data_IF_239911503359
#
_entry.id   IF_239911503359
#
_cell.length_a   1.000
_cell.length_b   1.000
_cell.length_c   1.000
_cell.angle_alpha   90.00
_cell.angle_beta   90.00
_cell.angle_gamma   90.00
#
_symmetry.space_group_name_H-M   'P 1'
#
loop_
_entity.id
_entity.type
_entity.pdbx_description
1 polymer ?
#
# COMPACT_ATOMS: atom_id res chain seq x y z
N UNK A 1 -1.02 8.45 -1.76
CA UNK A 1 -0.63 7.06 -0.50
C UNK A 1 -1.38 6.30 -1.56
N UNK A 2 0.15 5.31 -2.14
CA UNK A 2 -0.53 4.44 -3.29
C UNK A 2 -1.61 3.32 -2.75
N UNK A 3 -1.55 2.51 -1.82
CA UNK A 3 -2.97 2.04 -1.63
C UNK A 3 -4.08 2.62 -1.33
N UNK A 4 -4.48 3.66 -1.30
CA UNK A 4 -5.51 4.38 -1.87
C UNK A 4 -6.09 4.72 -3.17
N UNK A 5 -4.71 5.02 -4.24
CA UNK A 5 -5.12 5.12 -5.22
C UNK A 5 -6.01 3.77 -6.21
N UNK A 6 -4.76 2.50 -5.59
CA UNK A 6 -5.38 1.35 -6.14
C UNK A 6 -6.29 0.98 -5.77
N UNK A 7 -7.15 1.62 -4.69
CA UNK A 7 -8.16 0.49 -3.65
C UNK A 7 -9.37 1.34 -4.88
N UNK A 8 -9.18 2.51 -4.96
CA UNK A 8 -10.22 3.30 -5.94
C UNK A 8 -10.07 3.24 -7.09
N UNK A 9 -9.17 2.76 -7.73
CA UNK A 9 -8.71 2.27 -8.97
C UNK A 9 -8.89 1.28 -9.45
N UNK A 10 -9.30 0.09 -8.68
CA UNK A 10 -9.93 -1.33 -8.83
C UNK A 10 -11.07 -1.19 -8.37
N UNK A 11 -11.86 -0.02 -7.68
CA UNK A 11 -13.03 -0.38 -7.31
C UNK A 11 -13.32 -0.98 -5.91
N UNK A 12 -12.41 -0.94 -4.98
CA UNK A 12 -12.93 -1.61 -3.50
C UNK A 12 -13.85 -0.99 -3.09
N UNK A 13 -14.36 -1.59 -2.49
CA UNK A 13 -15.69 -0.85 -1.82
C UNK A 13 -15.70 -1.74 -0.38
N UNK A 14 -15.12 -2.41 0.18
CA UNK A 14 -15.18 -3.24 1.35
C UNK A 14 -13.70 -3.52 2.01
N UNK A 15 -12.99 -2.50 2.67
CA UNK A 15 -11.09 -2.95 2.66
C UNK A 15 -11.06 -3.41 4.33
N UNK A 16 -10.19 -4.37 4.36
CA UNK A 16 -9.82 -4.18 6.03
C UNK A 16 -8.25 -3.78 6.04
N UNK A 17 -7.97 -3.37 6.74
CA UNK A 17 -6.46 -2.60 7.02
C UNK A 17 -5.84 -2.94 8.37
N UNK A 18 -4.70 -4.21 8.59
CA UNK A 18 -3.93 -4.32 8.91
C UNK A 18 -2.70 -3.74 9.79
N UNK A 19 -2.59 -3.27 10.48
CA UNK A 19 -1.52 -2.20 10.75
C UNK A 19 -0.68 -2.47 11.97
N UNK A 20 0.17 -2.23 12.49
CA UNK A 20 1.33 -2.20 13.66
C UNK A 20 1.75 -0.83 14.41
N UNK A 21 1.63 0.28 13.26
CA UNK A 21 1.89 1.63 13.46
C UNK A 21 1.07 2.77 13.00
N UNK A 22 1.45 3.77 12.95
CA UNK A 22 0.57 5.43 12.70
C UNK A 22 0.53 5.63 11.22
N UNK A 23 1.14 4.85 10.46
CA UNK A 23 1.16 4.58 9.10
C UNK A 23 -0.05 4.27 8.43
N UNK A 24 -0.67 3.26 9.57
CA UNK A 24 -1.77 2.55 9.24
C UNK A 24 -3.00 3.05 9.45
N UNK A 25 -3.02 4.40 10.50
CA UNK A 25 -4.13 5.38 11.01
C UNK A 25 -4.10 6.08 9.48
N UNK A 26 -3.30 6.70 9.51
CA UNK A 26 -2.85 7.80 8.29
C UNK A 26 -3.54 7.20 7.21
N UNK A 27 -3.32 5.80 6.56
CA UNK A 27 -3.90 5.14 5.21
C UNK A 27 -5.55 5.42 5.89
N UNK A 28 -5.79 4.48 6.76
CA UNK A 28 -7.72 4.24 7.49
C UNK A 28 -8.48 5.86 6.86
N UNK A 29 -7.91 7.04 7.81
CA UNK A 29 -8.43 8.48 7.60
C UNK A 29 -8.26 8.57 6.20
N UNK A 30 -7.39 8.69 5.25
CA UNK A 30 -7.58 8.58 3.96
C UNK A 30 -8.30 7.70 2.96
N UNK A 31 -8.79 6.84 3.72
CA UNK A 31 -9.70 5.68 2.77
C UNK A 31 -10.77 5.93 3.00
N UNK A 32 -11.17 6.21 4.25
CA UNK A 32 -12.62 7.22 5.05
C UNK A 32 -13.29 8.32 4.07
N UNK A 33 -12.17 8.98 3.60
CA UNK A 33 -12.80 10.33 3.01
C UNK A 33 -13.68 9.74 1.35
N UNK A 34 -13.33 8.19 1.41
CA UNK A 34 -14.53 8.27 0.31
C UNK A 34 -15.53 7.16 0.67
N UNK A 35 -17.36 8.24 0.70
CA UNK A 35 -18.32 7.68 1.61
C UNK A 35 -18.64 6.52 0.62
N UNK A 36 -18.37 6.26 -0.33
CA UNK A 36 -18.64 4.89 -0.85
C UNK A 36 -18.04 3.37 -0.38
N UNK A 37 -16.87 3.84 0.64
CA UNK A 37 -15.98 2.71 0.98
C UNK A 37 -16.49 2.25 2.34
N UNK A 38 -16.24 1.09 2.63
CA UNK A 38 -16.48 0.58 3.92
C UNK A 38 -15.19 0.01 4.54
N UNK A 39 -14.43 0.97 5.70
CA UNK A 39 -13.13 0.47 5.67
C UNK A 39 -12.95 -0.23 7.64
N UNK A 40 -12.28 -1.31 7.47
CA UNK A 40 -12.26 -1.94 8.98
C UNK A 40 -10.82 -2.43 9.11
N UNK A 41 -10.48 -1.58 10.29
CA UNK A 41 -9.41 -1.48 10.99
C UNK A 41 -8.61 -2.87 11.83
N UNK A 42 -7.41 -3.12 11.59
CA UNK A 42 -7.06 -4.27 12.24
C UNK A 42 -5.80 -3.76 13.05
N UNK A 43 -5.53 -3.15 14.27
CA UNK A 43 -4.49 -3.16 14.63
C UNK A 43 -3.82 -4.10 15.73
N UNK A 44 -2.56 -4.84 15.35
CA UNK A 44 -1.76 -5.18 15.93
C UNK A 44 -1.03 -4.73 16.98
N UNK A 45 -0.39 -5.37 18.06
CA UNK A 45 0.39 -4.88 18.63
C UNK A 45 2.26 -5.24 17.81
N UNK A 46 3.52 -4.60 18.06
CA UNK A 46 4.56 -4.59 17.64
C UNK A 46 5.02 -6.30 17.66
N UNK A 47 4.51 -7.11 18.28
CA UNK A 47 4.85 -8.42 18.35
C UNK A 47 3.61 -9.17 18.93
N UNK A 48 2.49 -9.44 17.83
CA UNK A 48 1.58 -9.83 17.98
C UNK A 48 1.45 -11.26 17.64
N UNK A 49 0.59 -11.71 18.91
CA UNK A 49 1.16 -13.69 19.15
C UNK A 49 -0.11 -14.06 17.75
N UNK A 50 0.41 -15.60 17.49
CA UNK A 50 -0.39 -16.20 16.41
C UNK A 50 -1.85 -16.20 16.56
N UNK A 51 -1.88 -16.48 17.40
CA UNK A 51 -3.91 -16.46 18.30
C UNK A 51 -4.63 -15.45 17.98
N UNK A 52 -3.95 -14.23 18.21
CA UNK A 52 -4.22 -13.30 18.05
C UNK A 52 -4.74 -12.54 16.20
N UNK A 53 -3.40 -12.92 15.90
CA UNK A 53 -3.09 -12.40 14.36
C UNK A 53 -4.83 -13.92 13.80
N UNK A 54 -4.87 -14.89 14.00
CA UNK A 54 -5.72 -15.39 13.85
C UNK A 54 -7.23 -15.43 13.91
N UNK A 55 -7.60 -14.54 15.38
CA UNK A 55 -8.31 -14.44 15.92
C UNK A 55 -8.89 -13.01 15.08
N UNK A 56 -8.25 -12.23 14.35
CA UNK A 56 -8.55 -11.42 13.65
C UNK A 56 -9.35 -11.18 12.32
N UNK A 57 -8.26 -12.11 11.54
CA UNK A 57 -8.66 -12.97 10.37
C UNK A 57 -9.92 -13.53 10.53
N UNK A 58 -10.23 -14.70 11.39
CA UNK A 58 -11.39 -15.29 11.53
C UNK A 58 -12.71 -14.86 11.22
N UNK A 59 -12.23 -13.20 12.10
CA UNK A 59 -13.14 -11.98 12.51
C UNK A 59 -13.29 -11.67 10.98
N UNK A 60 -12.76 -11.22 10.40
CA UNK A 60 -12.37 -10.87 8.45
C UNK A 60 -13.53 -11.70 8.13
N UNK A 61 -12.66 -12.89 7.52
CA UNK A 61 -13.99 -13.89 7.66
C UNK A 61 -15.65 -13.52 7.43
N UNK A 62 -15.99 -13.89 8.83
CA UNK A 62 -17.13 -13.40 9.17
C UNK A 62 -17.74 -12.16 9.06
N UNK A 63 -17.30 -11.18 9.21
CA UNK A 63 -17.55 -9.97 8.73
C UNK A 63 -17.60 -9.82 6.77
N UNK A 64 -17.39 -10.76 6.01
CA UNK A 64 -17.12 -11.06 4.57
C UNK A 64 -16.31 -10.12 3.86
N UNK A 65 -14.79 -9.75 4.56
CA UNK A 65 -14.05 -8.67 3.74
C UNK A 65 -13.10 -9.39 3.41
N UNK A 66 -12.71 -9.33 1.26
CA UNK A 66 -11.93 -9.98 0.80
C UNK A 66 -11.11 -9.11 0.43
N UNK A 67 -11.06 -7.85 0.54
CA UNK A 67 -9.58 -7.00 0.33
C UNK A 67 -9.16 -6.63 1.29
N UNK A 68 -7.76 -6.67 1.84
CA UNK A 68 -6.91 -6.55 2.17
C UNK A 68 -5.64 -5.93 2.09
N UNK A 69 -5.78 -4.93 2.24
CA UNK A 69 -4.65 -3.91 2.95
C UNK A 69 -3.08 -4.07 4.16
N UNK A 70 -2.09 -4.62 4.11
CA UNK A 70 -1.14 -5.00 5.44
C UNK A 70 0.16 -3.68 4.90
N UNK A 71 0.25 -3.33 6.46
CA UNK A 71 1.08 -2.13 6.33
C UNK A 71 1.72 -2.52 8.22
N UNK A 72 2.29 -3.43 8.33
CA UNK A 72 2.78 -4.19 9.37
C UNK A 72 4.66 -3.89 9.08
N UNK A 73 4.93 -4.66 10.29
CA UNK A 73 6.44 -5.38 10.36
C UNK A 73 6.28 -6.24 9.63
N UNK A 74 7.67 -6.81 9.28
CA UNK A 74 8.30 -8.06 8.81
C UNK A 74 7.69 -9.37 9.89
N UNK A 75 7.86 -9.05 10.82
CA UNK A 75 7.53 -10.30 11.81
C UNK A 75 5.60 -10.50 12.07
N UNK A 76 5.16 -9.37 12.13
CA UNK A 76 3.27 -9.66 12.36
C UNK A 76 3.11 -9.65 10.84
N UNK A 77 4.01 -9.49 9.64
CA UNK A 77 3.17 -9.93 8.38
C UNK A 77 3.67 -11.50 8.08
N UNK A 78 4.04 -11.60 8.71
CA UNK A 78 4.99 -14.00 8.47
C UNK A 78 3.63 -14.02 9.26
N UNK A 79 3.31 -13.30 10.77
CA UNK A 79 2.26 -14.41 11.08
C UNK A 79 0.69 -14.03 10.29
N UNK A 80 0.75 -13.29 9.92
CA UNK A 80 -0.43 -13.17 8.95
C UNK A 80 -0.39 -13.78 7.81
N UNK A 81 0.56 -13.92 6.97
CA UNK A 81 0.31 -14.76 6.05
C UNK A 81 0.89 -16.24 6.25
N UNK A 82 1.47 -16.71 7.68
CA UNK A 82 1.22 -18.29 8.27
C UNK A 82 -0.48 -18.63 8.57
N UNK A 83 -0.90 -17.84 9.52
CA UNK A 83 -2.64 -18.08 10.05
C UNK A 83 -3.30 -17.59 8.23
N UNK A 84 -3.23 -16.79 7.76
CA UNK A 84 -3.85 -16.67 6.50
C UNK A 84 -4.06 -17.96 5.40
N UNK A 85 -2.75 -18.24 5.19
CA UNK A 85 -1.93 -19.69 4.39
C UNK A 85 -2.84 -20.94 4.99
N UNK A 86 -2.66 -21.03 6.58
CA UNK A 86 -3.76 -22.06 7.63
C UNK A 86 -4.79 -21.71 7.46
N UNK A 87 -5.63 -20.85 6.97
CA UNK A 87 -7.20 -20.55 7.03
C UNK A 87 -7.44 -20.53 5.28
N UNK A 88 -6.35 -20.78 4.29
CA UNK A 88 -6.65 -20.93 3.13
C UNK A 88 -6.99 -19.34 2.22
N UNK A 89 -6.97 -18.42 2.63
CA UNK A 89 -7.27 -16.64 2.41
C UNK A 89 -6.08 -16.29 1.41
N UNK A 90 -5.17 -17.38 1.27
CA UNK A 90 -4.06 -16.75 0.27
C UNK A 90 -4.54 -17.49 -1.27
N UNK A 91 -5.06 -19.06 -1.59
CA UNK A 91 -4.98 -19.90 -1.95
C UNK A 91 -6.26 -19.84 -2.87
N UNK A 92 -7.56 -19.04 -2.23
CA UNK A 92 -8.52 -19.64 -2.75
C UNK A 92 -9.38 -18.04 -2.94
N UNK A 93 -9.57 -17.68 -3.99
CA UNK A 93 -10.77 -16.38 -4.82
C UNK A 93 -11.84 -16.45 -3.78
N UNK A 94 -12.42 -15.31 -3.09
CA UNK A 94 -12.14 -14.03 -3.51
C UNK A 94 -11.02 -13.02 -2.92
N UNK A 95 -10.06 -13.22 -2.38
CA UNK A 95 -9.12 -12.56 -1.44
C UNK A 95 -8.50 -11.82 -2.11
N UNK A 96 -8.06 -10.52 -1.84
CA UNK A 96 -7.20 -9.69 -2.54
C UNK A 96 -6.51 -9.36 -1.27
N UNK A 97 -4.95 -9.11 -1.38
CA UNK A 97 -3.88 -8.53 -0.68
C UNK A 97 -2.69 -7.70 -1.19
N UNK A 98 -2.37 -6.87 -0.85
CA UNK A 98 -1.59 -5.33 -0.65
C UNK A 98 -0.97 -5.48 0.76
N UNK A 99 0.50 -5.30 -0.05
CA UNK A 99 1.21 -5.53 1.23
C UNK A 99 2.13 -4.28 0.75
N UNK A 100 2.52 -3.30 1.87
CA UNK A 100 3.33 -2.33 1.89
C UNK A 100 4.65 -2.75 2.28
N UNK A 101 5.71 -2.68 1.05
CA UNK A 101 7.12 -2.86 1.50
C UNK A 101 7.90 -1.95 0.37
N UNK A 102 7.93 -1.30 1.30
CA UNK A 102 9.04 0.29 0.59
C UNK A 102 10.23 0.09 0.90
N UNK A 103 10.62 -1.04 1.72
CA UNK A 103 11.82 -1.45 2.25
C UNK A 103 12.26 -2.68 1.30
N UNK A 104 11.57 -3.26 0.34
CA UNK A 104 11.96 -4.62 -0.09
C UNK A 104 11.95 -5.92 1.08
N UNK A 105 11.78 -5.57 2.35
CA UNK A 105 11.65 -6.21 3.38
C UNK A 105 11.06 -7.76 3.13
N UNK A 106 10.13 -7.61 2.93
CA UNK A 106 9.00 -8.45 2.75
C UNK A 106 9.10 -9.56 1.29
N UNK A 107 10.38 -8.77 0.26
CA UNK A 107 10.24 -10.26 -0.75
C UNK A 107 10.88 -11.32 -0.29
N UNK A 108 11.56 -11.85 0.79
CA UNK A 108 12.15 -12.85 0.54
C UNK A 108 10.77 -13.68 1.67
N UNK A 109 9.70 -13.15 2.30
CA UNK A 109 8.99 -13.61 3.05
C UNK A 109 7.83 -13.93 2.00
N UNK A 110 7.98 -13.42 1.40
CA UNK A 110 6.63 -12.91 0.12
C UNK A 110 6.65 -14.21 -1.34
N UNK A 111 8.25 -14.21 -1.16
CA UNK A 111 8.81 -15.15 -2.54
C UNK A 111 9.47 -16.53 -2.22
N UNK A 112 8.90 -16.42 -0.49
CA UNK A 112 9.50 -18.05 0.39
C UNK A 112 10.93 -18.26 -0.68
N UNK A 113 11.49 -17.68 -0.72
CA UNK A 113 13.18 -17.76 -0.85
C UNK A 113 13.90 -17.60 -0.01
N UNK A 114 15.11 -18.69 0.58
CA UNK A 114 15.99 -18.74 1.22
C UNK A 114 17.23 -17.70 0.59
N UNK A 115 17.12 -16.52 0.24
CA UNK A 115 18.20 -16.19 -0.56
C UNK A 115 18.53 -15.36 0.42
N UNK A 116 19.57 -15.34 1.78
CA UNK A 116 20.12 -14.88 2.66
C UNK A 116 21.63 -14.55 1.51
N UNK A 117 21.55 -13.16 0.89
CA UNK A 117 22.98 -12.54 0.53
C UNK A 117 22.15 -11.45 0.48
N UNK A 118 22.46 -10.26 1.66
CA UNK A 118 21.96 -9.10 1.71
C UNK A 118 23.19 -8.39 1.36
N UNK A 119 23.39 -8.50 -0.05
CA UNK A 119 24.30 -7.67 -1.01
C UNK A 119 23.32 -6.46 -0.75
N UNK A 120 24.02 -5.23 -0.56
CA UNK A 120 23.85 -3.52 -1.16
C UNK A 120 22.79 -4.06 -2.34
N UNK A 121 21.87 -3.60 -2.84
CA UNK A 121 21.03 -3.66 -3.88
C UNK A 121 21.57 -2.53 -4.81
N UNK A 122 21.41 -2.28 -5.93
CA UNK A 122 21.73 -0.73 -6.84
C UNK A 122 21.24 0.31 -6.31
N UNK A 123 19.71 0.05 -5.75
CA UNK A 123 19.02 1.03 -5.32
C UNK A 123 19.42 1.65 -3.93
N UNK A 124 20.22 0.75 -3.27
CA UNK A 124 20.66 0.99 -1.82
C UNK A 124 22.22 1.54 -1.86
N UNK A 125 22.78 1.37 -2.97
CA UNK A 125 23.85 1.98 -3.38
C UNK A 125 23.76 3.62 -3.84
N UNK A 126 22.23 3.80 -4.70
CA UNK A 126 21.78 4.94 -5.23
C UNK A 126 21.71 5.92 -4.48
N UNK A 127 20.70 5.43 -2.99
CA UNK A 127 20.03 6.03 -1.73
C UNK A 127 21.35 6.70 -1.06
N UNK A 128 22.53 5.70 -0.70
CA UNK A 128 23.49 6.30 -0.21
C UNK A 128 24.52 6.89 -0.85
N UNK A 129 24.68 7.36 -1.87
CA UNK A 129 25.32 7.86 -2.73
C UNK A 129 24.83 9.39 -2.68
N UNK A 130 23.28 9.59 -3.31
CA UNK A 130 22.45 10.33 -2.62
C UNK A 130 22.08 10.97 -1.69
N UNK A 131 22.22 10.57 -0.66
CA UNK A 131 22.47 10.86 1.05
C UNK A 131 23.77 11.65 1.03
N UNK A 132 24.86 10.83 0.95
CA UNK A 132 26.33 11.46 0.83
C UNK A 132 26.56 12.78 0.42
N UNK A 133 25.75 12.62 -0.84
CA UNK A 133 25.72 14.02 -1.72
C UNK A 133 25.04 15.43 -1.39
N UNK A 134 24.20 14.81 -0.39
CA UNK A 134 23.08 15.90 0.11
C UNK A 134 23.56 16.51 1.77
N UNK A 135 24.49 15.47 2.29
CA UNK A 135 25.16 15.23 3.51
C UNK A 135 26.47 16.25 3.26
N UNK A 136 27.01 16.06 2.36
CA UNK A 136 28.31 16.43 2.02
C UNK A 136 28.19 18.13 1.19
N UNK A 137 27.42 18.34 0.27
CA UNK A 137 26.69 19.80 -0.52
C UNK A 137 25.94 20.55 0.96
N UNK A 138 25.57 20.45 1.85
CA UNK A 138 24.83 20.82 3.34
C UNK A 138 26.36 21.21 4.40
N UNK A 139 27.11 20.72 4.33
CA UNK A 139 28.62 20.51 4.62
C UNK A 139 29.18 21.80 4.47
N UNK A 140 28.93 21.61 3.33
CA UNK A 140 30.35 22.74 2.81
C UNK A 140 29.39 24.23 2.20
N UNK A 141 28.18 23.97 2.34
CA UNK A 141 27.20 25.53 2.81
C UNK A 141 27.09 26.18 3.72
N UNK A 142 27.24 25.19 5.10
CA UNK A 142 27.39 25.95 6.44
C UNK A 142 29.06 26.14 6.98
N UNK A 143 29.54 25.67 6.09
CA UNK A 143 31.36 25.43 6.60
C UNK A 143 31.92 26.78 5.24
N UNK A 144 30.98 26.68 4.27
CA UNK A 144 31.31 27.98 2.67
C UNK A 144 30.65 29.24 3.38
N UNK A 145 29.99 29.33 4.13
CA UNK A 145 29.26 30.67 4.54
C UNK A 145 29.89 31.86 4.70
N UNK A 146 31.12 31.43 5.53
CA UNK A 146 32.66 32.38 5.62
C UNK A 146 32.60 33.21 4.51
N UNK A 147 32.32 33.00 3.32
CA UNK A 147 33.32 33.56 1.79
C UNK A 147 33.11 35.40 2.34
N UNK A 148 31.70 36.32 2.96
CA UNK A 148 31.56 37.28 3.45
C UNK A 148 31.97 37.29 4.89
N UNK A 149 33.06 37.35 5.18
CA UNK A 149 33.64 38.01 6.24
C UNK A 149 33.52 38.02 7.77
N UNK A 150 32.46 36.79 8.72
CA UNK A 150 32.38 36.95 9.76
C UNK A 150 32.84 35.58 10.51
N UNK A 151 33.53 35.31 10.81
CA UNK A 151 34.49 33.96 11.65
C UNK A 151 32.94 34.11 12.59
N UNK A 152 31.74 32.97 12.49
CA UNK A 152 30.95 32.41 12.65
C UNK A 152 31.59 31.08 13.98
N UNK A 153 31.81 31.57 14.55
CA UNK A 153 31.98 29.83 15.82
C UNK A 153 30.94 29.50 15.86
N UNK A 154 30.56 28.61 15.28
CA UNK A 154 29.76 27.50 15.59
C UNK A 154 30.04 26.98 16.83
N UNK A 155 28.80 26.09 17.88
CA UNK A 155 28.82 25.75 18.58
C UNK A 155 29.13 24.20 18.14
N UNK A 156 29.05 23.44 18.37
CA UNK A 156 28.29 22.01 17.64
C UNK A 156 26.97 22.08 17.90
N UNK A 157 26.35 22.53 18.85
CA UNK A 157 24.63 22.76 18.66
C UNK A 157 24.18 23.59 17.85
N UNK A 158 24.60 24.61 17.09
CA UNK A 158 24.47 25.71 16.85
C UNK A 158 24.61 25.15 15.15
N UNK A 159 25.98 24.18 15.24
CA UNK A 159 26.07 23.63 13.79
C UNK A 159 24.95 22.51 13.44
N UNK A 160 24.72 21.49 14.21
CA UNK A 160 23.53 20.78 13.74
C UNK A 160 22.35 21.17 13.61
N UNK A 161 21.84 22.27 14.09
CA UNK A 161 20.72 23.13 14.20
C UNK A 161 20.84 23.58 12.34
N UNK A 162 21.58 24.55 12.43
CA UNK A 162 21.72 24.82 10.88
C UNK A 162 22.17 24.01 9.81
N UNK A 163 23.15 22.91 9.72
CA UNK A 163 22.86 21.44 9.22
C UNK A 163 21.91 21.01 8.83
N UNK A 164 20.79 20.79 9.96
CA UNK A 164 19.18 20.02 9.80
C UNK A 164 18.54 20.83 8.91
N UNK A 165 18.94 22.67 9.16
CA UNK A 165 17.84 23.61 8.43
C UNK A 165 18.26 23.71 6.55
N UNK A 166 19.45 23.34 6.65
CA UNK A 166 20.70 23.55 4.97
C UNK A 166 20.10 21.85 4.70
N UNK A 167 19.79 20.96 5.15
CA UNK A 167 19.53 19.51 4.98
C UNK A 167 17.81 19.28 4.08
N UNK A 168 17.27 20.19 5.02
CA UNK A 168 15.72 20.58 4.76
C UNK A 168 15.03 21.20 3.44
N UNK A 169 16.28 22.34 3.51
CA UNK A 169 16.06 23.46 2.26
C UNK A 169 16.77 22.88 1.31
N UNK A 170 17.26 21.77 1.38
CA UNK A 170 18.10 21.05 0.08
C UNK A 170 17.40 20.15 -0.87
N UNK A 171 16.90 21.24 -2.26
CA UNK A 171 16.63 20.21 -3.50
C UNK A 171 17.73 20.21 -4.06
N UNK A 172 17.54 18.94 -4.49
CA UNK A 172 18.74 18.19 -5.77
C UNK A 172 18.35 16.96 -6.49
N UNK A 173 18.83 17.08 -7.73
CA UNK A 173 18.70 15.79 -8.50
C UNK A 173 19.83 15.14 -7.89
N UNK A 174 19.35 13.48 -7.35
CA UNK A 174 20.07 12.46 -7.30
C UNK A 174 20.08 11.55 -8.61
N UNK A 175 20.99 10.37 -8.04
CA UNK A 175 20.38 9.01 -8.84
C UNK A 175 18.97 8.57 -8.73
N UNK A 176 18.68 8.82 -7.11
CA UNK A 176 17.03 8.16 -7.69
C UNK A 176 16.04 9.44 -8.29
N UNK A 177 16.22 10.84 -8.83
CA UNK A 177 15.71 11.48 -9.19
C UNK A 177 15.82 12.78 -8.28
N UNK A 178 14.91 13.46 -8.41
CA UNK A 178 14.65 14.96 -7.55
C UNK A 178 14.62 14.74 -5.88
N UNK A 179 15.33 15.18 -5.30
CA UNK A 179 15.29 14.98 -3.88
C UNK A 179 14.52 16.36 -3.10
N UNK A 180 13.57 16.22 -2.57
CA UNK A 180 13.04 17.36 -1.42
C UNK A 180 13.04 16.77 -0.16
N UNK A 181 13.04 17.53 0.81
CA UNK A 181 12.21 17.52 2.35
C UNK A 181 10.99 17.90 2.67
N UNK A 182 10.08 17.17 3.19
CA UNK A 182 8.95 18.05 4.25
C UNK A 182 9.64 18.46 5.33
N UNK A 183 8.65 19.32 6.09
CA UNK A 183 9.37 19.86 7.00
C UNK A 183 9.62 19.02 8.35
N UNK A 184 9.46 17.63 8.29
CA UNK A 184 9.16 16.26 9.13
C UNK A 184 10.67 15.83 8.89
N UNK A 185 11.42 15.97 8.14
CA UNK A 185 12.39 15.69 7.09
C UNK A 185 12.45 14.28 6.28
N UNK A 186 10.83 13.95 6.00
CA UNK A 186 10.81 13.22 5.19
C UNK A 186 10.80 13.48 3.40
N UNK A 187 11.22 12.47 2.74
CA UNK A 187 11.23 12.46 1.40
C UNK A 187 10.00 13.11 1.23
N UNK A 188 9.83 13.95 -0.27
CA UNK A 188 8.37 14.51 -0.53
C UNK A 188 8.25 13.62 -1.92
N UNK A 189 9.28 13.49 -2.72
CA UNK A 189 9.40 13.07 -3.77
C UNK A 189 10.02 11.72 -4.20
N UNK A 190 8.57 10.93 -4.27
CA UNK A 190 9.40 9.02 -4.52
C UNK A 190 8.25 8.87 -5.42
N UNK A 191 9.01 7.89 -6.19
CA UNK A 191 8.06 6.93 -6.51
C UNK A 191 8.39 5.41 -6.20
N UNK A 192 6.72 4.47 -5.79
CA UNK A 192 6.86 3.34 -5.91
C UNK A 192 6.30 2.48 -7.27
N UNK A 193 7.40 1.55 -7.27
CA UNK A 193 7.53 0.49 -8.56
C UNK A 193 6.05 -0.89 -7.21
N UNK A 194 4.82 -1.28 -8.33
CA UNK A 194 3.90 -1.72 -7.82
C UNK A 194 4.16 -3.04 -8.52
N UNK A 195 4.27 -4.32 -7.60
CA UNK A 195 4.44 -5.17 -8.40
C UNK A 195 3.84 -6.21 -7.94
N UNK A 196 3.24 -7.79 -8.65
CA UNK A 196 1.84 -8.60 -8.35
C UNK A 196 3.13 -10.33 -8.38
N UNK A 197 2.76 -10.52 -7.70
CA UNK A 197 3.81 -12.09 -7.53
C UNK A 197 2.30 -13.27 -8.20
N UNK A 198 2.87 -13.36 -8.67
CA UNK A 198 1.79 -14.94 -10.12
C UNK A 198 2.72 -15.99 -9.58
N UNK A 199 1.85 -17.27 -9.61
CA UNK A 199 2.63 -18.37 -8.59
C UNK A 199 2.08 -18.94 -10.21
N UNK A 200 2.13 -18.92 -11.50
CA UNK A 200 2.21 -19.73 -12.50
C UNK A 200 2.76 -18.76 -13.72
N UNK A 201 3.86 -19.22 -14.64
CA UNK A 201 4.46 -19.11 -15.47
C UNK A 201 4.12 -18.65 -16.69
N UNK A 202 3.01 -18.62 -16.74
CA UNK A 202 2.23 -18.11 -18.32
C UNK A 202 2.07 -16.33 -18.43
N UNK A 203 2.82 -15.78 -19.28
CA UNK A 203 2.94 -14.55 -19.72
C UNK A 203 4.57 -13.38 -18.60
N UNK A 204 5.28 -14.01 -19.58
CA UNK A 204 6.88 -13.30 -19.53
C UNK A 204 6.80 -11.75 -19.71
N UNK A 205 7.29 -10.87 -18.73
CA UNK A 205 7.95 -9.70 -19.40
C UNK A 205 9.50 -9.94 -18.18
N UNK A 206 10.37 -10.70 -19.29
CA UNK A 206 11.47 -10.34 -18.48
C UNK A 206 11.84 -9.44 -18.08
N UNK A 207 12.70 -8.52 -17.10
CA UNK A 207 14.02 -7.99 -16.73
C UNK A 207 14.85 -8.89 -15.93
N UNK A 208 15.67 -9.59 -17.19
CA UNK A 208 16.67 -10.09 -16.83
C UNK A 208 17.99 -9.59 -15.54
N UNK A 209 18.42 -10.14 -14.30
CA UNK A 209 19.61 -11.36 -15.03
C UNK A 209 19.29 -11.73 -13.33
N UNK A 210 19.35 -13.55 -13.85
CA UNK A 210 19.96 -14.11 -12.93
C UNK A 210 19.13 -15.46 -12.89
N UNK A 211 19.52 -16.51 -14.06
CA UNK A 211 18.98 -17.80 -13.59
C UNK A 211 19.95 -18.89 -12.72
N UNK A 212 19.28 -19.33 -11.97
CA UNK A 212 19.22 -20.51 -11.81
C UNK A 212 18.05 -21.58 -10.93
N UNK A 213 17.30 -22.64 -11.59
CA UNK A 213 16.27 -23.49 -10.27
C UNK A 213 15.74 -22.95 -9.72
N UNK A 214 14.05 -23.95 -9.87
CA UNK A 214 13.28 -24.52 -8.51
C UNK A 214 12.15 -23.49 -8.17
N UNK A 215 11.32 -23.41 -8.46
CA UNK A 215 10.07 -22.44 -8.56
C UNK A 215 9.92 -21.06 -8.47
N UNK A 216 10.09 -20.68 -9.24
CA UNK A 216 10.60 -19.13 -9.44
C UNK A 216 9.21 -18.52 -9.25
N UNK A 217 8.42 -18.46 -8.43
CA UNK A 217 7.20 -17.30 -7.90
C UNK A 217 7.91 -15.79 -8.22
N UNK A 218 7.19 -15.75 -9.43
CA UNK A 218 7.73 -14.73 -10.78
C UNK A 218 7.43 -13.01 -10.06
N UNK A 219 8.18 -12.41 -9.77
CA UNK A 219 7.75 -10.90 -9.07
C UNK A 219 7.82 -10.12 -10.97
N UNK A 220 6.40 -10.13 -11.13
CA UNK A 220 6.03 -9.14 -12.27
C UNK A 220 5.78 -7.57 -11.64
N UNK A 221 6.91 -6.25 -12.82
CA UNK A 221 6.31 -5.14 -12.46
C UNK A 221 4.99 -4.94 -13.04
N UNK A 222 3.80 -4.29 -12.55
CA UNK A 222 2.81 -4.08 -12.81
C UNK A 222 2.48 -2.53 -13.09
N UNK A 223 3.00 -1.79 -12.62
CA UNK A 223 2.57 -0.15 -12.38
C UNK A 223 4.26 0.33 -12.05
N UNK A 224 3.90 1.61 -11.79
CA UNK A 224 4.60 2.91 -11.52
C UNK A 224 3.24 4.00 -10.29
N UNK A 225 3.84 4.25 -8.99
CA UNK A 225 3.02 5.36 -8.55
C UNK A 225 3.97 6.32 -8.10
N UNK A 226 3.42 7.14 -8.26
CA UNK A 226 3.60 8.72 -7.37
C UNK A 226 3.54 9.64 -6.53
N UNK A 227 4.66 10.13 -5.87
CA UNK A 227 4.19 10.78 -4.60
C UNK A 227 3.47 12.60 -5.18
N UNK A 228 4.11 13.11 -5.89
CA UNK A 228 3.53 14.74 -6.67
C UNK A 228 3.00 14.20 -8.03
N UNK A 229 1.83 15.10 -8.28
CA UNK A 229 1.15 14.99 -10.14
C UNK A 229 1.55 15.56 -10.51
N UNK A 230 2.98 16.95 -10.48
CA UNK A 230 2.78 18.25 -10.97
C UNK A 230 3.73 18.06 -12.16
N UNK A 231 4.13 17.15 -12.40
CA UNK A 231 5.04 16.21 -13.64
C UNK A 231 4.22 15.15 -14.29
N UNK A 232 3.54 14.47 -14.11
CA UNK A 232 2.61 13.36 -14.48
C UNK A 232 1.06 13.63 -14.66
N UNK A 233 0.71 13.13 -16.02
CA UNK A 233 -0.96 13.27 -16.14
C UNK A 233 -2.02 12.74 -14.81
N UNK A 234 -1.60 11.28 -14.25
CA UNK A 234 -1.99 10.49 -13.01
C UNK A 234 -0.47 10.28 -12.34
N UNK A 235 -0.99 10.39 -10.86
CA UNK A 235 -0.35 9.59 -9.69
C UNK A 235 -0.13 8.39 -10.06
N UNK A 236 -1.02 7.57 -10.49
CA UNK A 236 -1.09 6.00 -10.69
C UNK A 236 -0.91 5.34 -12.32
N UNK A 237 0.09 4.87 -12.74
CA UNK A 237 0.48 4.18 -14.40
C UNK A 237 0.48 2.94 -13.93
N UNK A 238 -0.66 2.39 -14.49
CA UNK A 238 -0.73 0.78 -14.98
C UNK A 238 -0.27 0.40 -15.99
N UNK A 239 0.67 -0.53 -16.21
CA UNK A 239 1.43 -1.60 -17.51
C UNK A 239 0.86 -1.76 -18.02
N UNK A 240 -1.02 -2.34 -17.61
CA UNK A 240 -2.13 -2.60 -18.20
C UNK A 240 -2.65 -1.85 -18.77
N UNK A 241 -2.74 -0.22 -18.57
CA UNK A 241 -3.67 1.05 -19.51
C UNK A 241 -2.46 1.16 -20.24
N UNK A 242 -1.37 0.71 -20.52
CA UNK A 242 -0.13 1.14 -21.70
C UNK A 242 -0.83 -0.05 -22.94
N UNK A 243 -1.53 -0.83 -22.27
CA UNK A 243 -1.30 -2.20 -23.76
C UNK A 243 -3.03 -2.19 -24.19
N UNK A 244 -3.81 -1.16 -24.05
CA UNK A 244 -5.15 -0.89 -24.44
C UNK A 244 -5.14 -0.99 -26.35
N UNK A 245 -4.61 -1.66 -26.27
CA UNK A 245 -5.33 -2.47 -27.82
C UNK A 245 -4.95 -4.26 -28.04
N UNK A 246 -6.51 -5.01 -27.40
CA UNK A 246 -6.77 -5.91 -27.61
C UNK A 246 -6.40 -6.71 -25.97
N UNK A 247 -6.83 -6.64 -25.24
CA UNK A 247 -7.67 -7.32 -24.09
C UNK A 247 -9.44 -7.86 -24.05
N UNK A 248 -9.83 -9.08 -25.04
CA UNK A 248 -10.74 -9.24 -24.87
C UNK A 248 -11.30 -9.42 -23.16
N UNK A 249 -12.75 -8.75 -22.85
CA UNK A 249 -13.66 -8.83 -22.30
C UNK A 249 -13.66 -10.94 -21.58
N UNK A 250 -13.57 -11.20 -20.01
CA UNK A 250 -13.51 -12.40 -20.25
C UNK A 250 -15.40 -12.72 -19.95
N UNK A 251 -15.78 -13.07 -20.33
CA UNK A 251 -17.56 -13.32 -20.76
C UNK A 251 -18.26 -13.48 -19.20
N UNK A 252 -19.35 -13.21 -19.01
CA UNK A 252 -19.57 -13.18 -18.01
C UNK A 252 -20.17 -14.62 -17.59
N UNK A 253 -20.43 -14.74 -16.01
CA UNK A 253 -21.04 -15.78 -15.56
C UNK A 253 -22.30 -16.31 -15.81
N UNK A 254 -22.54 -17.29 -16.74
CA UNK A 254 -23.64 -18.19 -16.67
C UNK A 254 -23.96 -18.96 -15.54
N UNK A 255 -24.94 -19.07 -14.97
CA UNK A 255 -25.55 -20.08 -14.36
C UNK A 255 -25.23 -19.76 -12.79
N UNK A 256 -26.20 -19.47 -12.35
CA UNK A 256 -26.55 -19.59 -11.02
C UNK A 256 -27.99 -18.53 -10.42
N UNK A 257 -28.96 -19.25 -10.89
CA UNK A 257 -30.57 -18.84 -10.52
C UNK A 257 -30.68 -18.90 -9.53
N UNK A 258 -30.50 -17.53 -8.65
CA UNK A 258 -31.30 -17.23 -7.34
C UNK A 258 -32.68 -17.29 -7.34
N UNK A 259 -33.07 -18.14 -6.79
CA UNK A 259 -35.06 -18.03 -6.50
C UNK A 259 -35.20 -16.72 -5.65
N UNK A 260 -35.56 -15.92 -5.49
CA UNK A 260 -35.87 -14.95 -4.90
C UNK A 260 -37.51 -15.50 -3.97
N UNK A 261 -37.64 -15.51 -2.97
CA UNK A 261 -39.25 -15.58 -2.83
C UNK A 261 -39.72 -14.69 -1.98
N UNK A 262 -40.32 -13.72 -2.36
CA UNK A 262 -40.68 -12.65 -1.43
C UNK A 262 -42.02 -13.02 -0.58
N UNK A 263 -41.98 -12.63 0.58
CA UNK A 263 -43.64 -12.80 1.47
C UNK A 263 -44.37 -11.55 1.24
N UNK A 264 -44.84 -10.83 0.66
CA UNK A 264 -45.71 -9.93 0.59
C UNK A 264 -46.97 -9.62 2.10
N UNK A 265 -46.07 -9.03 2.92
CA UNK A 265 -46.52 -8.37 4.01
C UNK A 265 -47.34 -7.34 3.86
N UNK A 266 -48.40 -7.60 3.31
CA UNK A 266 -49.29 -6.37 3.30
C UNK A 266 -49.99 -5.83 5.09
N UNK A 267 -49.49 -4.18 4.89
CA UNK A 267 -50.13 -3.79 6.23
C UNK A 267 -51.32 -3.47 5.87
N UNK A 268 -52.40 -4.48 6.13
CA UNK A 268 -53.57 -3.90 5.94
C UNK A 268 -53.89 -3.51 7.08
N UNK A 269 -54.16 -1.94 7.30
CA UNK A 269 -54.43 -1.17 7.98
C UNK A 269 -55.94 -1.57 8.47
N UNK A 270 -56.25 -1.77 9.64
CA UNK A 270 -57.71 -2.39 9.99
C UNK A 270 -58.78 -1.19 9.49
N UNK A 271 -59.90 -1.51 8.24
CA UNK A 271 -60.30 -0.90 7.77
C UNK A 271 -61.77 -0.32 9.26
N UNK A 272 -61.74 1.19 9.73
CA UNK A 272 -62.51 1.58 10.66
C UNK A 272 -63.69 1.31 9.86
N UNK A 273 -64.26 0.65 10.34
CA UNK A 273 -65.92 0.28 10.28
C UNK A 273 -66.63 1.85 10.81
N UNK A 274 -67.28 1.94 9.50
CA UNK A 274 -67.72 3.31 9.18
C UNK A 274 -69.20 2.84 9.58
N UNK A 275 -70.12 3.16 10.62
CA UNK A 275 -71.53 2.28 10.97
C UNK A 275 -72.29 2.96 10.13
N UNK A 276 -73.23 2.17 9.94
CA UNK A 276 -74.50 1.93 9.12
C UNK A 276 -75.96 2.79 9.99
N UNK A 277 -75.70 4.14 9.67
CA UNK A 277 -76.86 4.90 9.90
C UNK A 277 -78.12 4.00 9.34
N UNK A 278 -78.93 3.81 10.11
CA UNK A 278 -80.25 3.36 9.47
C UNK A 278 -80.93 4.28 9.46
N UNK A 279 -82.27 4.85 8.55
CA UNK A 279 -83.24 5.93 8.88
C UNK A 279 -84.30 5.42 9.81
N UNK A 280 -84.56 6.37 11.17
CA UNK A 280 -85.75 6.79 11.54
C UNK A 280 -85.99 7.93 11.11
#
# INVERSE_FOLDING_TARGET
MAAYDLANKYGWNKISVFYDDDRGVTLMEKLMTNHTMTVRGWRLPPLAGEQEVKTDLVEMRKVLVEQSVVICSKHNTQRILDQARGLAMLSTPPYKWLFYDPGHELQDLLLNSQIQSREMTKLDYAYVHDALSIVTSAYTRVSGGGAHGGNVSHTPLTFRQEMSKVIEQTESEGQTGHVAFTPQGERDNFTLILSTITGNGDEVIEVSDFANSARKDKVIETGVWFSRVDLFDSRLQLNADRRRTNRSTPFPLKGRTAKVVMIEVSDSVPQQVSGQFLPG
#
